data_IF_370596007766
#
_entry.id   IF_370596007766
#
_cell.length_a   1.000
_cell.length_b   1.000
_cell.length_c   1.000
_cell.angle_alpha   90.00
_cell.angle_beta   90.00
_cell.angle_gamma   90.00
#
_symmetry.space_group_name_H-M   'P 1'
#
loop_
_entity.id
_entity.type
_entity.pdbx_description
1 polymer ?
#
# COMPACT_ATOMS: atom_id res chain seq x y z
N UNK A 1 -18.81 6.94 7.23
CA UNK A 1 -17.91 6.40 5.54
C UNK A 1 -16.26 6.23 5.92
N UNK A 2 -15.54 5.03 5.20
CA UNK A 2 -13.87 5.05 5.49
C UNK A 2 -13.08 5.56 5.34
N UNK A 3 -11.95 5.50 6.07
CA UNK A 3 -11.59 6.25 6.76
C UNK A 3 -10.08 6.16 4.96
N UNK A 4 -9.70 7.07 4.49
CA UNK A 4 -9.03 7.13 3.52
C UNK A 4 -7.77 5.96 3.46
N UNK A 5 -6.84 5.61 4.44
CA UNK A 5 -6.08 4.42 5.27
C UNK A 5 -6.69 2.97 5.16
N UNK A 6 -8.07 3.06 4.98
CA UNK A 6 -8.57 1.98 5.16
C UNK A 6 -9.05 1.48 3.53
N UNK A 7 -9.61 2.57 3.06
CA UNK A 7 -9.29 2.35 1.90
C UNK A 7 -8.08 1.74 1.09
N UNK A 8 -7.16 2.55 1.27
CA UNK A 8 -5.89 1.90 0.75
C UNK A 8 -5.66 0.93 1.22
N UNK A 9 -5.56 0.45 2.78
CA UNK A 9 -5.59 -0.95 3.28
C UNK A 9 -6.16 -2.34 2.38
N UNK A 10 -7.32 -1.53 2.15
CA UNK A 10 -8.21 -2.92 1.29
C UNK A 10 -7.62 -3.18 -0.22
N UNK A 11 -6.93 -2.01 -0.66
CA UNK A 11 -6.57 -2.17 -2.12
C UNK A 11 -5.33 -2.82 -1.87
N UNK A 12 -4.31 -2.60 -0.84
CA UNK A 12 -2.63 -3.36 -0.82
C UNK A 12 -3.39 -4.49 -0.31
N UNK A 13 -4.75 -5.11 0.58
CA UNK A 13 -4.90 -6.41 0.89
C UNK A 13 -5.04 -6.83 0.07
N UNK A 14 -5.91 -6.06 -0.75
CA UNK A 14 -6.25 -7.41 -2.48
C UNK A 14 -5.12 -7.99 -3.15
N UNK A 15 -3.81 -6.55 -3.35
CA UNK A 15 -3.12 -7.37 -3.73
C UNK A 15 -2.02 -8.17 -3.57
N UNK A 16 -1.99 -8.39 -1.93
CA UNK A 16 -1.36 -9.37 -1.34
C UNK A 16 -1.71 -10.66 -1.74
N UNK A 17 -3.18 -10.54 -1.62
CA UNK A 17 -3.47 -12.04 -1.86
C UNK A 17 -3.77 -11.99 -3.11
N UNK A 18 -4.20 -11.42 -4.05
CA UNK A 18 -3.52 -11.98 -5.95
C UNK A 18 -2.25 -12.08 -5.79
N UNK A 19 -1.10 -11.71 -4.93
CA UNK A 19 0.03 -12.52 -5.68
C UNK A 19 0.40 -13.64 -4.45
N UNK A 20 -1.13 -14.05 -3.48
CA UNK A 20 -0.80 -15.17 -3.32
C UNK A 20 -0.30 -15.43 -1.39
N UNK A 21 -0.70 -14.14 -1.14
CA UNK A 21 0.14 -13.92 0.45
C UNK A 21 -1.03 -13.58 1.40
N UNK A 22 -1.29 -13.65 2.15
CA UNK A 22 -2.03 -13.62 3.08
C UNK A 22 -2.57 -12.24 3.65
N UNK A 23 -4.00 -12.20 3.76
CA UNK A 23 -4.73 -11.36 3.24
C UNK A 23 -4.09 -10.03 4.94
N UNK A 24 -3.39 -10.54 5.61
CA UNK A 24 -2.85 -9.84 7.15
C UNK A 24 -1.68 -8.91 6.99
N UNK A 25 -1.33 -9.13 6.25
CA UNK A 25 0.01 -8.33 5.24
C UNK A 25 -0.11 -7.38 4.90
N UNK A 26 -1.33 -6.76 4.47
CA UNK A 26 -1.97 -5.77 3.47
C UNK A 26 -2.15 -4.30 4.40
N UNK A 27 -1.32 -4.50 5.93
CA UNK A 27 -1.71 -2.64 6.73
C UNK A 27 -1.13 -1.86 6.31
N UNK A 28 -1.81 -0.82 6.09
CA UNK A 28 -1.16 0.43 5.88
C UNK A 28 -0.73 0.86 6.79
N UNK A 29 0.28 2.35 6.97
CA UNK A 29 0.53 3.06 7.90
C UNK A 29 0.93 3.93 7.15
N UNK A 30 0.87 5.58 8.01
CA UNK A 30 1.57 6.58 7.52
C UNK A 30 3.06 6.74 7.35
N UNK A 31 3.40 7.07 6.51
CA UNK A 31 4.92 7.28 6.26
C UNK A 31 5.51 8.43 7.25
N UNK A 32 6.84 7.54 7.10
CA UNK A 32 7.69 8.32 7.69
C UNK A 32 8.50 9.24 7.17
N UNK A 33 8.21 9.04 5.96
CA UNK A 33 8.85 10.22 5.07
C UNK A 33 7.68 10.64 3.98
N UNK A 34 7.24 11.72 4.71
CA UNK A 34 5.93 12.67 4.03
C UNK A 34 6.28 13.33 2.64
N UNK A 35 7.33 13.70 2.53
CA UNK A 35 8.19 14.11 1.57
C UNK A 35 8.71 12.82 0.25
N UNK A 36 8.30 11.96 0.51
CA UNK A 36 8.49 10.58 -0.68
C UNK A 36 7.00 10.31 -0.64
N UNK A 37 6.65 10.10 -0.02
CA UNK A 37 5.08 9.56 0.12
C UNK A 37 4.35 9.45 1.20
N UNK A 38 3.19 9.22 0.99
CA UNK A 38 1.90 9.21 2.08
C UNK A 38 1.69 8.42 3.19
N UNK A 39 2.01 7.35 2.37
CA UNK A 39 1.40 5.66 3.18
C UNK A 39 2.66 4.96 2.85
N UNK A 40 2.65 4.05 3.85
CA UNK A 40 3.54 2.83 3.56
C UNK A 40 3.28 1.67 4.09
N UNK A 41 3.91 0.50 3.70
CA UNK A 41 3.24 -0.66 3.67
C UNK A 41 4.75 -1.44 4.18
N UNK A 42 4.94 -2.52 5.39
CA UNK A 42 5.89 -3.21 5.31
C UNK A 42 5.77 -4.49 5.69
N UNK A 43 4.22 -4.96 5.36
CA UNK A 43 3.75 -6.50 5.53
C UNK A 43 4.72 -7.44 5.09
N UNK A 44 5.20 -7.20 3.66
CA UNK A 44 6.49 -7.64 2.86
C UNK A 44 7.15 -8.26 4.01
N UNK A 45 8.16 -7.79 4.96
CA UNK A 45 8.77 -8.10 5.56
C UNK A 45 8.56 -9.54 6.75
N UNK A 46 6.89 -9.30 7.15
CA UNK A 46 6.54 -10.18 8.30
C UNK A 46 6.40 -11.24 6.82
N UNK A 47 5.64 -11.20 5.73
CA UNK A 47 5.60 -12.11 5.10
C UNK A 47 6.73 -13.52 4.86
N UNK A 48 7.52 -12.39 4.55
CA UNK A 48 9.13 -13.08 3.86
C UNK A 48 8.92 -14.32 4.70
N UNK A 49 8.97 -13.99 5.78
CA UNK A 49 9.62 -14.61 7.08
C UNK A 49 8.16 -15.76 7.07
N UNK A 50 7.43 -16.26 6.90
CA UNK A 50 6.54 -17.41 6.69
C UNK A 50 6.72 -17.72 5.84
N UNK A 51 6.38 -16.80 4.27
CA UNK A 51 6.84 -17.34 3.36
C UNK A 51 8.33 -18.01 2.55
N UNK A 52 9.22 -17.76 3.57
CA UNK A 52 10.41 -18.14 3.61
C UNK A 52 10.50 -17.97 2.36
N UNK A 53 11.26 -16.32 1.63
CA UNK A 53 11.62 -15.68 0.26
C UNK A 53 12.05 -14.25 0.76
N UNK A 54 12.64 -13.63 -0.05
CA UNK A 54 13.04 -12.33 0.50
C UNK A 54 12.07 -11.38 0.26
N UNK A 55 12.03 -10.37 1.69
CA UNK A 55 10.92 -9.46 1.27
C UNK A 55 10.55 -8.76 -0.03
N UNK A 56 11.97 -8.06 -0.04
CA UNK A 56 11.86 -7.42 -1.75
C UNK A 56 10.75 -8.23 -2.85
N UNK A 57 11.01 -9.36 -2.93
CA UNK A 57 10.49 -10.22 -3.96
C UNK A 57 8.97 -10.14 -3.74
N UNK A 58 8.45 -10.12 -2.23
CA UNK A 58 7.07 -9.51 -1.93
C UNK A 58 6.70 -8.26 -2.87
N UNK A 59 7.01 -7.45 -1.81
CA UNK A 59 7.06 -5.81 -2.28
C UNK A 59 7.41 -5.40 -3.87
N UNK A 60 8.02 -6.32 -4.49
CA UNK A 60 8.11 -5.83 -6.35
C UNK A 60 6.86 -6.25 -6.80
N UNK A 61 6.10 -8.14 -6.08
CA UNK A 61 5.14 -8.49 -7.19
C UNK A 61 3.88 -7.44 -6.24
N UNK A 62 3.89 -7.33 -5.48
CA UNK A 62 2.96 -6.38 -4.65
C UNK A 62 2.91 -4.87 -5.51
N UNK A 63 3.67 -3.95 -5.57
CA UNK A 63 3.82 -3.02 -6.09
C UNK A 63 3.17 -3.59 -7.87
N UNK A 64 3.77 -4.19 -8.41
CA UNK A 64 3.25 -4.45 -9.39
C UNK A 64 1.97 -4.73 -9.78
N UNK A 65 1.10 -5.35 -9.16
CA UNK A 65 -0.26 -5.42 -8.71
C UNK A 65 -1.00 -4.13 -8.45
N UNK A 66 -0.70 -3.51 -8.27
CA UNK A 66 -1.59 -1.72 -7.42
C UNK A 66 -0.68 -1.02 -8.29
N UNK A 67 0.35 -1.48 -9.44
CA UNK A 67 0.62 -0.13 -10.88
C UNK A 67 -0.55 0.41 -11.35
N UNK A 68 -1.60 -0.75 -11.85
CA UNK A 68 -2.86 -0.25 -12.51
C UNK A 68 -3.85 0.41 -11.50
N UNK A 69 -3.49 0.75 -10.47
CA UNK A 69 -4.74 1.19 -9.41
C UNK A 69 -5.15 2.79 -9.36
N UNK A 70 -5.94 3.05 -10.04
CA UNK A 70 -6.24 4.33 -10.38
C UNK A 70 -6.23 5.70 -8.53
N UNK A 71 -6.07 4.79 -7.70
CA UNK A 71 -6.20 5.41 -6.11
C UNK A 71 -4.72 6.13 -6.29
N UNK A 72 -3.52 5.31 -6.88
CA UNK A 72 -2.37 5.39 -6.55
C UNK A 72 -1.65 6.62 -7.77
N UNK A 73 -0.79 7.28 -7.37
CA UNK A 73 0.09 7.77 -7.95
C UNK A 73 1.39 6.79 -8.52
N UNK A 74 1.64 6.31 -7.39
CA UNK A 74 2.90 5.54 -7.51
C UNK A 74 3.05 4.76 -6.84
N UNK A 75 3.37 3.33 -6.97
CA UNK A 75 3.69 2.42 -5.19
C UNK A 75 5.11 1.89 -5.79
N UNK A 76 5.87 1.97 -5.04
CA UNK A 76 7.13 1.81 -5.06
C UNK A 76 7.78 0.85 -4.39
N UNK A 77 8.07 -0.18 -4.68
CA UNK A 77 8.68 -1.01 -3.71
C UNK A 77 10.53 -0.88 -3.35
N UNK A 78 10.36 -0.63 -2.43
CA UNK A 78 11.91 -0.47 -1.65
C UNK A 78 12.47 -1.34 -0.80
N UNK A 79 13.92 -1.66 -1.57
CA UNK A 79 14.87 -2.58 -0.52
C UNK A 79 14.58 -2.09 1.35
N UNK A 80 14.59 -2.65 2.29
CA UNK A 80 14.40 -4.65 1.94
C UNK A 80 13.01 -5.06 1.87
N UNK A 81 12.13 -4.77 1.55
CA UNK A 81 10.60 -4.78 1.32
C UNK A 81 9.68 -4.03 2.00
N UNK A 82 9.99 -3.01 1.84
CA UNK A 82 9.16 -1.77 1.92
C UNK A 82 7.92 -1.42 1.28
N UNK A 83 6.37 -0.92 0.78
CA UNK A 83 5.95 -0.26 -0.19
C UNK A 83 5.51 1.16 0.55
N UNK A 84 6.22 2.20 -0.72
CA UNK A 84 6.29 3.36 -0.54
C UNK A 84 4.82 4.10 -1.03
N UNK A 85 3.75 4.44 -0.78
CA UNK A 85 2.88 4.59 -1.21
C UNK A 85 2.37 6.10 -1.76
N UNK A 86 2.05 6.46 -2.71
CA UNK A 86 1.98 8.19 -3.29
C UNK A 86 0.24 8.00 -3.83
N UNK A 87 -0.57 8.75 -3.10
CA UNK A 87 -1.68 8.84 -3.78
C UNK A 87 -1.72 9.78 -4.58
N UNK A 88 -2.84 9.54 -6.01
CA UNK A 88 -3.51 10.23 -7.34
C UNK A 88 -3.72 11.52 -6.54
N UNK A 89 -3.33 12.69 -7.34
CA UNK A 89 -3.98 13.95 -6.38
C UNK A 89 -5.27 14.14 -6.84
N UNK A 90 -5.62 13.62 -8.26
CA UNK A 90 -6.92 13.85 -9.09
C UNK A 90 -8.28 13.02 -8.06
N UNK A 91 -7.62 11.73 -7.26
CA UNK A 91 -8.24 10.84 -6.65
C UNK A 91 -8.74 11.31 -5.21
N UNK A 92 -7.78 11.93 -4.92
CA UNK A 92 -7.32 12.76 -3.69
C UNK A 92 -8.29 13.77 -3.27
N UNK A 93 -8.86 14.56 -4.65
CA UNK A 93 -9.23 15.59 -4.58
C UNK A 93 -11.28 15.01 -4.94
N UNK A 94 -11.28 13.89 -5.07
CA UNK A 94 -12.25 13.40 -5.17
C UNK A 94 -12.82 12.41 -4.11
N UNK A 95 -11.87 12.59 -4.05
CA UNK A 95 -12.46 11.32 -2.74
C UNK A 95 -12.39 12.33 -1.36
N UNK A 96 -11.67 13.31 -1.11
CA UNK A 96 -11.84 14.35 -1.06
C UNK A 96 -12.90 14.12 0.22
N UNK A 97 -14.03 13.93 -0.54
CA UNK A 97 -15.23 13.69 0.40
C UNK A 97 -15.34 12.56 1.38
N UNK A 98 -14.06 11.27 1.11
CA UNK A 98 -13.76 10.53 2.67
C UNK A 98 -12.58 11.92 3.87
N UNK A 99 -11.87 12.38 3.18
CA UNK A 99 -11.42 13.15 3.85
C UNK A 99 -11.32 14.36 4.51
N UNK A 100 -13.35 15.01 4.07
CA UNK A 100 -13.35 15.72 4.78
C UNK A 100 -14.72 15.20 5.52
N UNK A 101 -15.14 13.99 6.08
CA UNK A 101 -15.76 13.41 6.83
C UNK A 101 -14.43 12.69 7.83
N UNK A 102 -13.88 12.34 7.70
CA UNK A 102 -13.07 11.63 8.28
C UNK A 102 -12.05 12.88 9.49
N UNK A 103 -11.94 13.90 8.92
CA UNK A 103 -11.28 14.89 9.36
C UNK A 103 -11.07 15.35 10.84
#
# INVERSE_FOLDING_TARGET
MKKLINLISEEVTKAFVSAGYDEKYGKVTLSNRPDLCEFQCNGAMAAAKEYKCAPFMISDKVAALLESDEMFESVESVKPGFLNIKMDTVFLAXXXIYERYEG
#
